data_IF_591489366216
#
_entry.id   IF_591489366216
#
_cell.length_a   1.000
_cell.length_b   1.000
_cell.length_c   1.000
_cell.angle_alpha   90.00
_cell.angle_beta   90.00
_cell.angle_gamma   90.00
#
_symmetry.space_group_name_H-M   'P 1'
#
loop_
_entity.id
_entity.type
_entity.pdbx_description
1 polymer ?
#
# COMPACT_ATOMS: atom_id res chain seq x y z
N UNK A 1 31.57 74.40 -2.36
CA UNK A 1 30.35 73.97 -2.94
C UNK A 1 30.55 72.28 -3.92
N UNK A 2 29.55 71.61 -3.20
CA UNK A 2 27.81 71.55 -3.40
C UNK A 2 28.18 71.06 -5.41
N UNK A 3 28.08 69.90 -5.50
CA UNK A 3 26.61 68.63 -5.76
C UNK A 3 26.98 68.11 -6.54
N UNK A 4 25.96 66.42 -6.50
CA UNK A 4 25.15 66.24 -5.68
C UNK A 4 25.09 64.72 -5.98
N UNK A 5 24.59 64.32 -5.09
CA UNK A 5 24.01 62.98 -5.24
C UNK A 5 22.57 62.16 -5.64
N UNK A 6 22.75 61.50 -6.75
CA UNK A 6 21.33 60.67 -6.53
C UNK A 6 21.61 59.19 -7.34
N UNK A 7 21.02 58.56 -6.78
CA UNK A 7 20.62 57.09 -7.24
C UNK A 7 19.80 56.75 -7.82
N UNK A 8 19.77 57.00 -9.04
CA UNK A 8 19.21 55.88 -9.75
C UNK A 8 19.27 54.23 -10.03
N UNK A 9 19.06 53.69 -8.87
CA UNK A 9 18.58 52.16 -8.33
C UNK A 9 17.35 52.08 -8.99
N UNK A 10 17.19 51.35 -10.18
CA UNK A 10 15.78 51.01 -10.50
C UNK A 10 15.15 49.78 -9.48
N UNK A 11 14.24 50.45 -8.75
CA UNK A 11 13.75 49.51 -7.86
C UNK A 11 12.77 48.77 -8.67
N UNK A 12 12.24 48.76 -9.59
CA UNK A 12 11.32 48.06 -10.13
C UNK A 12 11.61 46.93 -11.22
N UNK A 13 12.25 46.62 -11.80
CA UNK A 13 12.76 45.50 -12.47
C UNK A 13 12.81 44.23 -11.80
N UNK A 14 13.51 44.60 -10.32
CA UNK A 14 13.52 43.13 -9.23
C UNK A 14 11.98 43.02 -8.65
N UNK A 15 11.87 44.05 -8.71
CA UNK A 15 9.96 43.48 -8.38
C UNK A 15 9.38 43.11 -9.22
N UNK A 16 9.75 43.18 -10.19
CA UNK A 16 8.35 42.21 -11.52
C UNK A 16 8.89 41.07 -11.53
N UNK A 17 10.58 40.99 -12.03
CA UNK A 17 10.93 39.43 -11.78
C UNK A 17 10.67 38.77 -10.14
N UNK A 18 10.76 39.23 -9.39
CA UNK A 18 10.40 38.52 -8.11
C UNK A 18 9.11 38.16 -7.83
N UNK A 19 7.99 39.15 -8.99
CA UNK A 19 6.33 38.56 -9.10
C UNK A 19 6.72 37.56 -10.07
N UNK A 20 7.43 37.26 -11.30
CA UNK A 20 7.26 36.27 -12.43
C UNK A 20 7.85 34.98 -11.68
N UNK A 21 8.75 35.39 -10.65
CA UNK A 21 9.37 33.69 -9.74
C UNK A 21 8.39 33.55 -9.28
N UNK A 22 8.09 34.33 -8.20
CA UNK A 22 7.13 33.78 -7.63
C UNK A 22 5.62 33.02 -8.42
N UNK A 23 5.20 33.52 -9.25
CA UNK A 23 4.19 32.96 -9.98
C UNK A 23 4.56 31.68 -10.63
N UNK A 24 5.58 31.80 -11.40
CA UNK A 24 6.44 30.25 -11.70
C UNK A 24 6.70 29.47 -11.00
N UNK A 25 7.18 29.76 -9.33
CA UNK A 25 7.41 28.96 -8.58
C UNK A 25 6.00 28.07 -7.70
N UNK A 26 4.46 28.61 -7.72
CA UNK A 26 3.43 28.47 -7.63
C UNK A 26 2.66 27.92 -8.30
N UNK A 27 3.06 28.04 -9.75
CA UNK A 27 2.62 27.09 -11.10
C UNK A 27 3.73 25.74 -10.77
N UNK A 28 5.13 25.72 -10.74
CA UNK A 28 5.73 24.61 -10.64
C UNK A 28 5.23 23.66 -9.08
N UNK A 29 4.88 24.31 -8.16
CA UNK A 29 4.19 23.77 -7.62
C UNK A 29 3.43 22.98 -7.13
N UNK A 30 2.23 23.82 -7.86
CA UNK A 30 0.92 23.60 -8.64
C UNK A 30 1.10 22.17 -8.86
N UNK A 31 1.96 22.09 -10.58
CA UNK A 31 2.21 21.26 -11.62
C UNK A 31 3.01 20.46 -10.83
N UNK A 32 3.51 19.85 -9.72
CA UNK A 32 4.23 18.72 -9.03
C UNK A 32 3.12 18.04 -8.40
N UNK A 33 2.39 18.99 -7.85
CA UNK A 33 2.08 18.15 -6.74
C UNK A 33 0.73 17.56 -7.69
N UNK A 34 -0.16 18.08 -8.66
CA UNK A 34 -0.90 17.67 -9.34
C UNK A 34 -0.20 16.12 -10.10
N UNK A 35 0.43 15.91 -10.88
CA UNK A 35 1.47 15.05 -10.95
C UNK A 35 1.56 13.64 -9.86
N UNK A 36 2.05 14.48 -8.77
CA UNK A 36 2.26 13.92 -7.59
C UNK A 36 0.87 12.83 -7.27
N UNK A 37 -0.08 13.49 -7.10
CA UNK A 37 -1.48 13.02 -6.60
C UNK A 37 -1.99 12.08 -7.75
N UNK A 38 -1.77 12.15 -9.01
CA UNK A 38 -2.64 11.72 -10.13
C UNK A 38 -1.72 9.97 -10.26
N UNK A 39 -0.27 10.49 -9.86
CA UNK A 39 0.42 8.72 -9.89
C UNK A 39 0.49 8.20 -8.48
N UNK A 40 0.01 9.23 -7.46
CA UNK A 40 -0.57 7.97 -6.34
C UNK A 40 -0.62 6.67 -6.15
N UNK A 41 -0.18 5.45 -6.40
CA UNK A 41 -0.88 4.19 -6.48
C UNK A 41 -1.73 3.54 -5.45
N UNK A 42 -1.40 4.46 -3.52
CA UNK A 42 -2.16 4.57 -3.08
C UNK A 42 -3.75 5.68 -2.97
N UNK A 43 -3.92 5.86 -3.65
CA UNK A 43 -5.12 6.81 -3.95
C UNK A 43 -6.41 5.84 -4.50
N UNK A 44 -7.19 6.43 -3.01
CA UNK A 44 -8.21 5.07 -3.15
C UNK A 44 -9.64 6.08 -2.61
N UNK A 45 -10.55 5.98 -3.95
CA UNK A 45 -11.83 6.51 -3.38
C UNK A 45 -12.70 6.05 -2.36
N UNK A 46 -12.72 6.67 -1.28
CA UNK A 46 -13.35 6.15 0.10
C UNK A 46 -14.49 5.92 0.21
N UNK A 47 -15.38 6.95 -0.53
CA UNK A 47 -16.99 7.45 -0.67
C UNK A 47 -17.07 6.04 -1.22
N UNK A 48 -16.62 5.17 -3.09
CA UNK A 48 -16.98 4.46 -3.72
C UNK A 48 -16.93 2.80 -3.19
N UNK A 49 -15.51 3.19 -1.84
CA UNK A 49 -14.89 1.93 -1.79
C UNK A 49 -14.89 1.08 0.00
N UNK A 50 -15.74 2.04 0.35
CA UNK A 50 -16.00 2.16 2.29
C UNK A 50 -14.23 2.58 2.74
N UNK A 51 -13.51 1.73 2.12
CA UNK A 51 -12.25 1.48 2.91
C UNK A 51 -11.15 2.51 1.38
N UNK A 52 -10.15 2.96 2.64
CA UNK A 52 -8.56 3.13 1.21
C UNK A 52 -8.13 2.13 1.51
N UNK A 53 -7.49 2.03 -0.19
CA UNK A 53 -6.92 0.85 -0.19
C UNK A 53 -5.65 0.49 0.36
N UNK A 54 -4.99 1.51 0.85
CA UNK A 54 -3.77 1.23 2.03
C UNK A 54 -4.51 0.54 3.18
N UNK A 55 -5.73 0.95 4.01
CA UNK A 55 -6.09 0.21 4.95
C UNK A 55 -6.16 -1.40 4.56
N UNK A 56 -7.08 -1.36 3.46
CA UNK A 56 -7.31 -2.76 2.84
C UNK A 56 -6.26 -3.41 2.94
N UNK A 57 -5.11 -3.37 2.26
CA UNK A 57 -3.94 -3.98 1.99
C UNK A 57 -3.29 -4.30 3.79
N UNK A 58 -3.04 -3.37 4.79
CA UNK A 58 -3.05 -3.42 5.84
C UNK A 58 -3.77 -4.68 6.38
N UNK A 59 -4.97 -4.68 6.64
CA UNK A 59 -5.92 -5.69 6.79
C UNK A 59 -5.98 -6.83 6.73
N UNK A 60 -5.64 -7.22 4.92
CA UNK A 60 -5.11 -7.94 4.39
C UNK A 60 -4.08 -8.88 4.93
N UNK A 61 -2.96 -8.12 4.98
CA UNK A 61 -1.34 -8.50 5.58
C UNK A 61 -2.11 -9.40 7.23
N UNK A 62 -2.66 -8.86 7.94
CA UNK A 62 -3.03 -8.66 9.56
C UNK A 62 -3.89 -10.28 9.24
N UNK A 63 -5.00 -10.46 8.34
CA UNK A 63 -5.97 -11.45 8.30
C UNK A 63 -4.75 -12.53 8.15
N UNK A 64 -4.48 -12.72 6.66
CA UNK A 64 -3.12 -13.57 6.62
C UNK A 64 -2.46 -14.17 7.43
N UNK A 65 -1.84 -13.39 8.37
CA UNK A 65 -1.26 -14.02 9.49
C UNK A 65 -1.97 -14.42 10.83
N UNK A 66 -3.04 -14.04 10.69
CA UNK A 66 -3.81 -14.58 11.51
C UNK A 66 -5.23 -15.73 11.06
N UNK A 67 -5.13 -15.86 10.05
CA UNK A 67 -5.78 -16.67 9.18
C UNK A 67 -5.97 -18.07 10.10
N UNK A 68 -7.32 -18.72 10.04
CA UNK A 68 -7.91 -20.41 10.51
C UNK A 68 -6.64 -21.36 9.48
N UNK A 69 -6.81 -20.52 8.47
CA UNK A 69 -6.10 -21.52 7.13
C UNK A 69 -4.58 -22.08 7.92
N UNK A 70 -3.94 -21.00 8.72
CA UNK A 70 -2.53 -20.93 8.87
C UNK A 70 -2.17 -21.82 10.23
N UNK A 71 -3.28 -22.05 11.08
CA UNK A 71 -3.63 -22.77 12.60
C UNK A 71 -3.78 -24.08 11.61
N UNK A 72 -4.64 -24.18 11.18
CA UNK A 72 -4.87 -25.75 10.39
C UNK A 72 -3.83 -26.32 9.78
N UNK A 73 -2.91 -25.83 9.08
CA UNK A 73 -1.83 -26.34 8.53
C UNK A 73 -0.70 -26.29 9.63
N UNK A 74 -0.32 -25.55 10.01
CA UNK A 74 0.39 -25.66 11.28
C UNK A 74 -0.32 -27.01 12.03
N UNK A 75 -1.50 -27.32 12.22
CA UNK A 75 -1.81 -28.73 13.05
C UNK A 75 -1.20 -29.91 11.98
N UNK A 76 -1.72 -30.03 10.42
CA UNK A 76 -1.26 -30.44 10.03
C UNK A 76 0.06 -30.86 9.84
N UNK A 77 1.19 -30.22 9.59
CA UNK A 77 2.81 -30.02 9.65
C UNK A 77 3.20 -30.63 11.20
N UNK A 78 2.64 -30.43 12.08
CA UNK A 78 2.96 -30.88 13.12
C UNK A 78 2.62 -32.34 13.47
N UNK A 79 1.29 -32.76 12.77
CA UNK A 79 0.80 -34.55 12.78
C UNK A 79 1.97 -35.23 11.69
N UNK A 80 2.52 -34.53 10.18
CA UNK A 80 3.06 -35.13 9.75
C UNK A 80 4.57 -35.32 10.37
N UNK A 81 5.66 -35.01 11.26
CA UNK A 81 6.68 -34.23 12.03
C UNK A 81 7.11 -33.27 11.31
N UNK A 82 6.83 -32.93 10.25
CA UNK A 82 7.20 -31.72 9.41
C UNK A 82 7.14 -30.24 10.89
N UNK A 83 6.75 -30.10 11.54
CA UNK A 83 6.95 -28.52 12.61
C UNK A 83 7.07 -29.24 14.07
N UNK A 84 7.88 -28.96 14.56
CA UNK A 84 8.22 -28.98 16.27
C UNK A 84 6.93 -28.47 16.87
N UNK A 85 6.44 -28.69 18.19
CA UNK A 85 5.25 -28.73 18.75
C UNK A 85 5.43 -27.20 19.65
N UNK A 86 6.72 -26.52 19.46
CA UNK A 86 7.27 -25.29 19.58
C UNK A 86 7.67 -24.16 18.49
N UNK A 87 7.33 -24.76 17.41
CA UNK A 87 7.67 -23.82 16.24
C UNK A 87 6.02 -23.22 15.85
N UNK A 88 6.23 -22.16 15.83
CA UNK A 88 5.20 -21.20 14.75
C UNK A 88 5.08 -20.98 12.88
N UNK A 89 3.74 -21.10 12.04
CA UNK A 89 4.02 -20.70 11.38
C UNK A 89 3.73 -19.53 10.93
N UNK A 90 4.57 -18.76 9.78
CA UNK A 90 4.11 -17.47 9.41
C UNK A 90 3.63 -17.50 7.95
N UNK A 91 3.06 -16.83 7.28
CA UNK A 91 2.32 -16.64 6.15
C UNK A 91 2.49 -14.98 5.75
N UNK A 92 3.51 -14.29 4.72
CA UNK A 92 4.01 -13.23 4.72
C UNK A 92 3.44 -13.22 3.00
N UNK A 93 3.12 -11.99 2.58
CA UNK A 93 2.65 -12.02 1.30
C UNK A 93 4.01 -12.20 0.43
N UNK A 94 4.06 -12.93 -0.71
CA UNK A 94 5.30 -12.83 -1.29
C UNK A 94 5.48 -11.65 -2.91
N UNK A 95 4.49 -11.34 -2.91
CA UNK A 95 4.37 -10.19 -3.97
C UNK A 95 5.49 -8.96 -3.24
N UNK A 96 5.70 -7.95 -4.57
CA UNK A 96 6.43 -6.76 -4.06
C UNK A 96 5.41 -5.67 -3.70
N UNK A 97 5.90 -4.66 -2.87
CA UNK A 97 4.81 -3.22 -2.28
C UNK A 97 4.34 -3.06 -3.83
N UNK A 98 4.92 -2.90 -4.41
CA UNK A 98 4.43 -1.86 -5.93
C UNK A 98 3.54 -3.09 -7.16
N UNK A 99 3.90 -4.18 -6.93
CA UNK A 99 2.81 -5.17 -7.74
C UNK A 99 1.88 -5.29 -6.96
N UNK A 100 2.28 -5.51 -5.55
CA UNK A 100 0.42 -6.08 -4.72
C UNK A 100 -0.20 -4.54 -4.85
N UNK A 101 0.20 -3.53 -4.52
CA UNK A 101 -0.66 -2.33 -4.61
C UNK A 101 -1.00 -2.11 -6.17
N UNK A 102 -0.97 -2.85 -7.13
CA UNK A 102 -1.24 -2.56 -8.19
C UNK A 102 -2.28 -4.07 -8.78
N UNK A 103 -2.20 -4.99 -7.98
CA UNK A 103 -3.34 -5.73 -8.13
C UNK A 103 -4.40 -5.83 -6.82
N UNK A 104 -4.11 -5.00 -6.09
CA UNK A 104 -5.56 -4.42 -5.91
C UNK A 104 -6.62 -3.73 -6.85
N UNK A 105 -8.12 -4.61 -6.82
CA UNK A 105 -9.35 -3.95 -7.68
C UNK A 105 -10.47 -3.58 -7.07
N UNK A 106 -11.31 -3.20 -7.63
CA UNK A 106 -12.20 -2.67 -6.82
C UNK A 106 -13.52 -3.48 -7.33
N UNK A 107 -14.14 -4.04 -6.80
CA UNK A 107 -15.14 -4.78 -6.39
C UNK A 107 -16.88 -4.03 -6.92
N UNK A 108 -17.54 -4.50 -8.12
CA UNK A 108 -18.63 -3.72 -8.43
C UNK A 108 -19.63 -3.72 -7.72
N UNK A 109 -19.61 -4.29 -6.57
CA UNK A 109 -20.74 -3.85 -5.43
C UNK A 109 -19.87 -3.10 -4.19
N UNK A 110 -18.89 -2.51 -4.65
CA UNK A 110 -18.46 -1.85 -3.71
C UNK A 110 -17.53 -2.72 -2.78
N UNK A 111 -15.79 -2.16 -2.65
CA UNK A 111 -14.66 -2.83 -1.84
C UNK A 111 -13.60 -3.34 -2.78
N UNK A 112 -12.95 -3.95 -2.13
CA UNK A 112 -11.46 -4.20 -2.65
C UNK A 112 -11.38 -5.47 -2.72
N UNK A 113 -10.49 -6.19 -3.60
CA UNK A 113 -10.15 -7.39 -3.91
C UNK A 113 -8.54 -7.49 -4.05
N UNK A 114 -8.06 -8.35 -3.59
CA UNK A 114 -6.18 -8.83 -3.88
C UNK A 114 -6.60 -10.10 -3.66
N UNK A 115 -5.85 -10.46 -4.83
CA UNK A 115 -5.45 -11.61 -4.90
C UNK A 115 -4.06 -11.65 -4.86
N UNK A 116 -2.82 -12.57 -4.02
CA UNK A 116 -1.74 -12.48 -4.24
C UNK A 116 -1.05 -13.83 -3.61
N UNK A 117 0.30 -14.40 -4.22
CA UNK A 117 0.82 -15.61 -3.33
C UNK A 117 1.86 -15.01 -1.95
N UNK A 118 1.34 -15.81 -0.77
CA UNK A 118 1.93 -16.02 0.45
C UNK A 118 2.88 -17.30 0.58
N UNK A 119 4.31 -16.19 0.68
CA UNK A 119 4.87 -17.30 1.43
C UNK A 119 4.39 -18.08 2.97
N UNK A 120 4.79 -19.11 3.30
CA UNK A 120 4.67 -19.57 4.36
C UNK A 120 6.24 -20.18 4.97
N UNK A 121 6.48 -19.41 6.35
CA UNK A 121 7.80 -19.70 6.79
C UNK A 121 7.59 -20.24 8.24
N UNK A 122 9.04 -21.08 8.49
CA UNK A 122 8.58 -21.18 10.44
C UNK A 122 9.26 -19.75 10.86
N UNK A 123 8.62 -19.17 12.02
CA UNK A 123 8.67 -18.13 12.86
C UNK A 123 10.62 -18.30 13.27
N UNK A 124 11.01 -17.13 12.87
CA UNK A 124 12.30 -17.10 12.70
C UNK A 124 13.34 -17.74 12.00
N UNK A 125 12.87 -17.99 11.06
CA UNK A 125 13.19 -19.22 10.13
C UNK A 125 13.17 -18.05 8.61
N UNK A 126 14.15 -17.97 7.63
CA UNK A 126 13.96 -17.56 6.62
C UNK A 126 13.42 -18.74 5.75
N UNK A 127 13.80 -19.59 5.51
CA UNK A 127 13.01 -20.83 4.90
C UNK A 127 11.99 -20.73 4.72
N UNK A 128 11.54 -21.05 3.39
CA UNK A 128 10.16 -21.27 2.75
C UNK A 128 9.62 -22.39 3.34
N UNK A 129 8.50 -22.79 3.62
CA UNK A 129 7.86 -24.25 3.44
C UNK A 129 7.53 -24.46 2.49
N UNK A 130 6.67 -23.35 1.74
CA UNK A 130 5.78 -23.31 0.28
C UNK A 130 5.54 -22.09 0.09
N UNK A 131 4.82 -22.02 -0.73
CA UNK A 131 4.48 -20.46 -1.12
C UNK A 131 2.70 -21.32 -1.29
N UNK A 132 1.18 -20.28 -0.82
CA UNK A 132 0.17 -20.44 -0.78
C UNK A 132 -0.32 -19.71 -1.68
N UNK A 133 -1.67 -19.48 -2.03
CA UNK A 133 -2.80 -18.16 -2.59
C UNK A 133 -3.09 -17.76 -1.34
N UNK A 134 -3.18 -16.42 -1.20
CA UNK A 134 -3.75 -15.87 -0.58
C UNK A 134 -4.80 -14.61 -1.28
N UNK A 135 -5.99 -14.81 -0.91
CA UNK A 135 -7.39 -13.97 -1.51
C UNK A 135 -7.84 -13.13 -0.17
N UNK A 136 -7.82 -11.79 0.16
CA UNK A 136 -8.43 -10.75 0.46
C UNK A 136 -9.48 -9.98 -0.16
N UNK A 137 -10.78 -10.14 0.55
CA UNK A 137 -11.90 -8.99 0.27
C UNK A 137 -12.74 -8.56 1.23
N UNK A 138 -12.45 -6.94 0.81
CA UNK A 138 -13.21 -6.15 1.32
C UNK A 138 -14.36 -6.01 1.16
N UNK A 139 -15.59 -6.37 1.70
CA UNK A 139 -17.37 -5.92 1.31
C UNK A 139 -17.39 -4.81 2.19
N UNK A 140 -17.82 -3.45 1.22
CA UNK A 140 -18.22 -2.33 1.86
C UNK A 140 -20.20 -2.36 2.49
N UNK A 141 -20.83 -3.52 2.13
CA UNK A 141 -21.80 -3.69 2.68
C UNK A 141 -21.60 -4.53 4.05
N UNK A 142 -20.60 -5.34 4.53
CA UNK A 142 -20.32 -5.93 5.64
C UNK A 142 -19.40 -5.27 6.48
N UNK A 143 -18.71 -4.01 5.98
CA UNK A 143 -17.58 -3.44 6.52
C UNK A 143 -16.40 -3.75 7.25
N UNK A 144 -16.51 -5.19 6.55
CA UNK A 144 -15.46 -5.73 7.03
C UNK A 144 -14.00 -6.54 5.64
N UNK A 145 -12.74 -6.74 5.89
CA UNK A 145 -11.94 -7.41 5.11
C UNK A 145 -11.78 -8.84 5.65
N UNK A 146 -11.75 -9.82 4.91
CA UNK A 146 -11.74 -11.31 4.72
C UNK A 146 -10.73 -11.78 4.08
N UNK A 147 -9.24 -12.21 4.72
CA UNK A 147 -8.14 -12.95 4.23
C UNK A 147 -8.26 -14.18 4.58
N UNK A 148 -7.98 -14.87 3.50
CA UNK A 148 -7.86 -16.73 3.22
C UNK A 148 -6.44 -16.82 2.97
N UNK A 149 -5.88 -18.23 3.07
CA UNK A 149 -5.10 -18.95 2.26
C UNK A 149 -5.92 -19.83 1.84
N UNK A 150 -5.39 -19.74 0.32
CA UNK A 150 -5.80 -20.97 -0.74
C UNK A 150 -5.14 -22.51 -0.05
N UNK A 151 -5.50 -23.27 0.69
CA UNK A 151 -5.36 -24.58 1.14
C UNK A 151 -5.36 -25.60 -0.32
N UNK A 152 -3.78 -26.44 -0.25
CA UNK A 152 -4.09 -27.17 -1.52
C UNK A 152 -5.21 -28.34 -1.05
N UNK A 153 -5.87 -28.82 -1.96
CA UNK A 153 -7.30 -29.71 -1.55
C UNK A 153 -8.68 -29.09 -1.42
N UNK A 154 -8.88 -27.65 -1.57
CA UNK A 154 -9.71 -27.21 -1.20
C UNK A 154 -10.13 -26.06 -2.50
N UNK A 155 -10.57 -27.52 -3.24
CA UNK A 155 -11.78 -26.65 -5.09
C UNK A 155 -12.75 -26.48 -4.78
#
# INVERSE_FOLDING_TARGET
MSELTSANRHGNLGRTLLWVAILLSLLLLGFVTALTVRNNPYYSDRDANGVSKYRFLEECKEGIHSSEQLTTLKGVLQQAGQLQPNQSLHAEIAAEPRQLVQSVQTVPSGGWTLSAPANISIQGQTAVLGQLGAQCVYDKAQGRTVAQLQLPGQQ
#
